data_IF_432679205508
#
_entry.id   IF_432679205508
#
_cell.length_a   1.000
_cell.length_b   1.000
_cell.length_c   1.000
_cell.angle_alpha   90.00
_cell.angle_beta   90.00
_cell.angle_gamma   90.00
#
_symmetry.space_group_name_H-M   'P 1'
#
loop_
_entity.id
_entity.type
_entity.pdbx_description
1 polymer ?
#
# COMPACT_ATOMS: atom_id res chain seq x y z
N UNK A 1 -6.20 11.37 -3.42
CA UNK A 1 -7.81 11.25 -4.12
C UNK A 1 -9.28 11.42 -3.57
N UNK A 2 -9.89 12.23 -4.43
CA UNK A 2 -10.74 13.11 -3.94
C UNK A 2 -12.16 12.18 -4.75
N UNK A 3 -13.06 13.32 -3.98
CA UNK A 3 -14.76 12.29 -4.43
C UNK A 3 -15.04 12.82 -6.21
N UNK A 4 -14.38 13.44 -6.40
CA UNK A 4 -15.00 13.63 -8.21
C UNK A 4 -13.99 12.88 -8.70
N UNK A 5 -12.75 12.05 -8.13
CA UNK A 5 -11.56 11.85 -9.24
C UNK A 5 -12.22 10.13 -8.80
N UNK A 6 -13.26 9.86 -8.42
CA UNK A 6 -13.74 8.47 -7.43
C UNK A 6 -15.23 8.41 -8.60
N UNK A 7 -15.71 9.79 -8.36
CA UNK A 7 -17.19 9.44 -9.09
C UNK A 7 -17.35 9.82 -10.34
N UNK A 8 -16.77 10.79 -11.06
CA UNK A 8 -16.36 11.36 -11.78
C UNK A 8 -16.71 12.91 -11.96
N UNK A 9 -16.47 13.69 -13.46
CA UNK A 9 -16.49 14.53 -13.59
C UNK A 9 -17.09 15.41 -14.81
N UNK A 10 -17.34 16.34 -15.49
CA UNK A 10 -17.71 17.17 -16.58
C UNK A 10 -16.42 17.43 -17.21
N UNK A 11 -16.31 16.99 -18.35
CA UNK A 11 -15.24 17.62 -19.40
C UNK A 11 -16.10 18.80 -20.39
N UNK A 12 -14.87 19.83 -20.41
CA UNK A 12 -15.22 20.53 -21.58
C UNK A 12 -14.35 20.37 -23.04
N UNK A 13 -15.23 19.92 -23.95
CA UNK A 13 -14.21 19.71 -24.98
C UNK A 13 -15.31 20.85 -26.64
N UNK A 14 -14.74 20.76 -27.54
CA UNK A 14 -14.67 21.16 -28.62
C UNK A 14 -16.27 21.00 -28.55
N UNK A 15 -17.31 20.40 -28.59
CA UNK A 15 -18.82 20.07 -28.54
C UNK A 15 -19.29 20.18 -27.60
N UNK A 16 -18.83 20.56 -26.51
CA UNK A 16 -19.19 21.04 -25.12
C UNK A 16 -18.73 20.73 -23.88
N UNK A 17 -19.80 20.50 -22.62
CA UNK A 17 -19.31 20.05 -21.64
C UNK A 17 -20.19 18.31 -21.54
N UNK A 18 -19.43 17.64 -21.19
CA UNK A 18 -20.03 16.30 -21.32
C UNK A 18 -19.39 15.70 -19.83
N UNK A 19 -20.34 14.63 -18.94
CA UNK A 19 -19.94 13.72 -18.08
C UNK A 19 -19.25 12.96 -18.50
N UNK A 20 -18.01 12.74 -17.63
CA UNK A 20 -17.42 11.54 -17.73
C UNK A 20 -17.28 10.47 -16.13
N UNK A 21 -17.86 9.31 -15.92
CA UNK A 21 -18.02 8.22 -15.03
C UNK A 21 -16.82 7.99 -14.37
N UNK A 22 -16.16 8.37 -13.27
CA UNK A 22 -15.13 7.96 -12.69
C UNK A 22 -15.20 6.67 -12.43
N UNK A 23 -13.63 5.93 -12.18
CA UNK A 23 -13.68 4.55 -11.73
C UNK A 23 -14.36 4.02 -11.04
N UNK A 24 -15.18 4.54 -9.76
CA UNK A 24 -15.93 3.91 -8.38
C UNK A 24 -17.52 3.62 -9.80
N UNK A 25 -18.12 5.18 -10.42
CA UNK A 25 -18.87 4.98 -10.87
C UNK A 25 -19.31 3.71 -11.71
N UNK A 26 -18.04 3.42 -12.67
CA UNK A 26 -18.02 2.67 -13.34
C UNK A 26 -18.22 1.07 -13.00
N UNK A 27 -17.50 1.03 -11.66
CA UNK A 27 -17.96 -0.34 -11.67
C UNK A 27 -18.70 -0.53 -10.74
N UNK A 28 -19.26 0.24 -10.01
CA UNK A 28 -21.06 0.44 -9.40
C UNK A 28 -21.67 -0.29 -10.11
N UNK A 29 -22.10 0.91 -11.63
CA UNK A 29 -22.91 0.53 -12.36
C UNK A 29 -22.50 -0.86 -13.47
N UNK A 30 -21.46 -1.28 -13.39
CA UNK A 30 -20.95 -2.41 -14.34
C UNK A 30 -21.09 -3.84 -13.25
N UNK A 31 -21.50 -3.61 -12.00
CA UNK A 31 -20.92 -5.06 -11.15
C UNK A 31 -19.62 -5.30 -10.88
N UNK A 32 -18.64 -4.18 -11.02
CA UNK A 32 -17.46 -4.74 -10.81
C UNK A 32 -16.73 -4.78 -9.12
N UNK A 33 -15.29 -4.57 -9.20
CA UNK A 33 -14.93 -4.70 -8.37
C UNK A 33 -13.72 -3.22 -8.52
N UNK A 34 -14.30 -2.60 -7.31
CA UNK A 34 -13.44 -1.23 -7.19
C UNK A 34 -12.43 -1.32 -6.09
N UNK A 35 -11.25 -1.25 -6.19
CA UNK A 35 -9.85 -1.58 -5.20
C UNK A 35 -9.28 0.04 -5.18
N UNK A 36 -9.61 0.59 -3.65
CA UNK A 36 -9.33 1.56 -3.30
C UNK A 36 -7.88 1.51 -2.43
N UNK A 37 -6.90 1.68 -2.54
CA UNK A 37 -5.50 1.68 -2.16
C UNK A 37 -5.25 2.72 -0.91
N UNK A 38 -4.66 2.30 0.26
CA UNK A 38 -4.61 3.37 0.93
C UNK A 38 -5.23 4.20 1.01
N UNK A 39 -7.13 4.20 1.58
CA UNK A 39 -7.99 4.96 1.77
C UNK A 39 -7.75 5.74 2.89
N UNK A 40 -6.77 5.57 3.83
CA UNK A 40 -6.83 6.22 4.65
C UNK A 40 -6.04 7.86 4.41
N UNK A 41 -5.32 7.71 3.30
CA UNK A 41 -4.99 8.52 2.75
C UNK A 41 -5.76 9.76 2.11
N UNK A 42 -7.12 9.89 1.82
CA UNK A 42 -7.88 10.06 0.92
C UNK A 42 -8.38 11.43 1.65
N UNK A 43 -9.32 12.30 1.41
CA UNK A 43 -10.39 13.15 1.43
C UNK A 43 -10.89 12.76 2.72
N UNK A 44 -11.21 13.18 3.40
CA UNK A 44 -12.79 12.80 4.71
C UNK A 44 -14.00 12.44 3.64
N UNK A 45 -13.97 13.75 2.71
CA UNK A 45 -15.33 13.18 1.60
C UNK A 45 -15.24 12.00 1.21
N UNK A 46 -13.84 11.47 0.88
CA UNK A 46 -14.21 10.46 -0.27
C UNK A 46 -14.51 9.37 1.01
N UNK A 47 -14.61 9.00 1.81
CA UNK A 47 -14.73 7.81 2.87
C UNK A 47 -16.66 8.12 3.17
N UNK A 48 -16.97 9.34 2.65
CA UNK A 48 -18.76 9.77 3.17
C UNK A 48 -19.21 8.96 1.81
N UNK A 49 -19.14 8.90 0.57
CA UNK A 49 -19.25 8.68 -0.76
C UNK A 49 -19.35 7.13 -0.79
N UNK A 50 -18.47 6.33 -0.05
CA UNK A 50 -18.11 5.24 0.14
C UNK A 50 -19.39 4.69 0.89
N UNK A 51 -19.76 4.74 2.09
CA UNK A 51 -20.70 4.91 2.70
C UNK A 51 -21.72 3.88 2.87
N UNK A 52 -22.90 4.43 1.88
CA UNK A 52 -24.13 3.98 1.66
C UNK A 52 -23.93 2.97 0.34
N UNK A 53 -22.62 2.52 -0.10
CA UNK A 53 -22.17 1.20 -1.36
C UNK A 53 -21.98 -0.26 -0.04
N UNK A 54 -21.78 0.28 1.43
CA UNK A 54 -21.03 -0.34 2.47
C UNK A 54 -21.83 -0.94 2.67
N UNK A 55 -23.48 -1.01 2.93
CA UNK A 55 -24.41 -0.93 3.90
C UNK A 55 -26.00 -1.44 2.77
N UNK A 56 -26.82 -1.47 3.62
CA UNK A 56 -27.70 -1.97 2.55
C UNK A 56 -28.36 -1.44 1.55
N UNK A 57 -28.23 0.00 1.98
CA UNK A 57 -29.04 0.43 0.83
C UNK A 57 -27.98 0.53 -0.86
N UNK A 58 -26.83 0.34 -0.83
CA UNK A 58 -26.13 -0.25 -2.14
C UNK A 58 -26.04 0.23 -3.45
N UNK A 59 -25.87 1.69 -2.42
CA UNK A 59 -25.87 2.97 -3.70
C UNK A 59 -24.99 4.07 -3.77
N UNK A 60 -24.44 4.36 -5.00
CA UNK A 60 -23.74 5.62 -4.92
C UNK A 60 -24.23 7.20 -5.34
N UNK A 61 -24.35 7.91 -4.72
CA UNK A 61 -25.08 9.17 -4.84
C UNK A 61 -24.42 10.13 -6.07
N UNK A 62 -24.63 10.82 -7.03
CA UNK A 62 -23.73 11.66 -7.79
C UNK A 62 -24.33 13.38 -7.52
N UNK A 63 -23.78 13.56 -6.88
CA UNK A 63 -24.70 15.28 -6.51
C UNK A 63 -24.38 16.08 -7.67
N UNK A 64 -23.71 15.79 -8.48
CA UNK A 64 -22.96 16.56 -9.31
C UNK A 64 -24.34 16.58 -10.71
N UNK A 65 -24.74 15.10 -10.57
CA UNK A 65 -25.93 14.93 -11.78
C UNK A 65 -27.38 14.25 -11.24
N UNK A 66 -27.23 15.02 -9.82
CA UNK A 66 -28.90 14.67 -8.99
C UNK A 66 -29.12 13.63 -9.36
N UNK A 67 -28.25 12.51 -9.46
CA UNK A 67 -28.92 10.77 -9.15
C UNK A 67 -28.66 10.38 -8.40
N UNK A 68 -28.96 9.53 -8.37
CA UNK A 68 -28.52 7.69 -7.16
C UNK A 68 -28.31 6.73 -8.32
N UNK A 69 -27.30 6.15 -7.89
CA UNK A 69 -27.27 4.65 -8.66
C UNK A 69 -26.96 3.92 -8.11
N UNK A 70 -28.20 2.77 -8.44
CA UNK A 70 -27.50 1.16 -7.29
C UNK A 70 -26.91 0.58 -7.86
N UNK A 71 -25.89 -0.44 -6.64
CA UNK A 71 -25.11 -1.44 -7.20
C UNK A 71 -25.35 -2.41 -7.92
N UNK A 72 -24.53 -2.36 -9.43
CA UNK A 72 -24.92 -3.90 -10.15
C UNK A 72 -24.39 -4.91 -9.43
N UNK A 73 -25.52 -6.18 -9.60
CA UNK A 73 -25.07 -7.36 -9.04
C UNK A 73 -23.53 -7.07 -8.99
N UNK A 74 -23.09 -7.82 -8.02
CA UNK A 74 -21.55 -8.30 -8.66
C UNK A 74 -20.62 -7.09 -7.77
N UNK A 75 -21.09 -6.28 -7.52
CA UNK A 75 -20.33 -4.58 -7.31
C UNK A 75 -19.65 -5.09 -5.64
N UNK A 76 -18.52 -4.62 -5.96
CA UNK A 76 -17.66 -5.24 -4.53
C UNK A 76 -16.56 -4.52 -4.51
N UNK A 77 -16.68 -3.46 -3.13
CA UNK A 77 -16.11 -2.69 -2.84
C UNK A 77 -14.97 -3.16 -1.68
N UNK A 78 -13.58 -2.98 -2.43
CA UNK A 78 -12.22 -3.55 -1.39
C UNK A 78 -11.27 -2.15 -1.45
N UNK A 79 -10.85 -2.48 -0.30
CA UNK A 79 -9.84 -0.83 0.52
C UNK A 79 -8.91 -1.85 1.03
N UNK A 80 -7.76 -0.77 1.03
CA UNK A 80 -6.91 -1.20 1.78
C UNK A 80 -6.10 -0.33 2.87
N UNK A 81 -5.68 -0.44 3.76
CA UNK A 81 -5.06 0.65 4.74
C UNK A 81 -3.70 -0.09 5.28
N UNK A 82 -2.86 0.55 6.26
CA UNK A 82 -2.05 0.78 7.09
C UNK A 82 -2.37 0.79 8.22
N UNK A 83 -2.68 0.23 9.63
CA UNK A 83 -3.17 0.65 10.65
C UNK A 83 -1.88 0.59 11.48
N UNK A 84 -1.87 1.85 12.26
CA UNK A 84 -0.92 2.40 13.08
C UNK A 84 0.44 2.93 12.64
N UNK A 85 0.83 3.25 11.77
CA UNK A 85 1.81 3.88 10.76
C UNK A 85 1.65 5.10 10.47
N UNK A 86 0.74 6.05 10.83
CA UNK A 86 -0.26 7.84 11.04
C UNK A 86 -0.20 8.05 12.33
N UNK A 87 -0.48 9.45 12.33
CA UNK A 87 -1.09 9.83 13.48
C UNK A 87 -2.34 9.14 13.99
N UNK A 88 -3.12 9.24 14.91
CA UNK A 88 -4.45 8.72 15.48
C UNK A 88 -5.70 9.33 14.30
N UNK A 89 -5.42 10.86 13.61
CA UNK A 89 -6.50 11.57 13.11
C UNK A 89 -6.06 10.83 11.51
N UNK A 90 -5.64 9.62 11.44
CA UNK A 90 -5.44 9.50 9.86
C UNK A 90 -6.06 7.76 9.91
N UNK A 91 -6.35 7.24 10.88
CA UNK A 91 -7.11 5.86 10.75
C UNK A 91 -8.75 5.92 10.63
N UNK A 92 -8.95 4.76 9.39
CA UNK A 92 -10.12 4.73 9.59
C UNK A 92 -10.98 4.81 10.71
N UNK A 93 -12.20 5.33 10.41
CA UNK A 93 -13.23 5.59 11.82
C UNK A 93 -13.81 3.99 11.89
N UNK A 94 -14.02 4.42 13.10
CA UNK A 94 -15.02 2.76 13.95
C UNK A 94 -16.26 2.00 12.90
N UNK A 95 -16.76 3.54 12.72
CA UNK A 95 -17.90 3.29 11.82
C UNK A 95 -17.73 2.91 10.39
N UNK A 96 -16.42 3.04 9.78
CA UNK A 96 -16.17 2.77 8.54
C UNK A 96 -15.75 1.48 8.32
N UNK A 97 -15.13 0.91 9.39
CA UNK A 97 -14.42 -0.24 9.68
C UNK A 97 -15.37 -1.47 10.09
N UNK A 98 -16.62 -0.56 10.65
CA UNK A 98 -17.72 -2.14 11.38
C UNK A 98 -18.09 -2.69 9.73
N UNK A 99 -18.07 -1.51 8.57
CA UNK A 99 -18.41 -2.34 7.31
C UNK A 99 -18.26 -3.21 6.03
N UNK A 100 -16.70 -3.30 6.49
CA UNK A 100 -16.22 -4.04 6.14
C UNK A 100 -15.94 -5.38 6.60
N UNK A 101 -15.53 -6.83 5.60
CA UNK A 101 -14.89 -8.03 6.24
C UNK A 101 -13.53 -7.72 6.19
N UNK A 102 -12.57 -7.81 7.10
CA UNK A 102 -10.98 -7.48 7.44
C UNK A 102 -10.41 -8.65 6.95
N UNK A 103 -9.08 -8.78 6.07
CA UNK A 103 -8.21 -9.68 5.90
C UNK A 103 -7.14 -8.86 6.47
N UNK A 104 -6.17 -9.37 7.28
CA UNK A 104 -5.00 -9.36 7.63
C UNK A 104 -3.71 -9.68 7.48
N UNK A 105 -2.65 -9.05 6.94
CA UNK A 105 -1.28 -9.15 5.85
C UNK A 105 -0.24 -9.06 6.75
N UNK A 106 0.73 -10.14 6.56
CA UNK A 106 1.67 -9.70 7.41
C UNK A 106 2.87 -10.08 6.87
N UNK A 107 4.35 -9.90 7.39
CA UNK A 107 5.46 -10.25 6.26
C UNK A 107 5.37 -11.63 5.80
N UNK A 108 5.53 -12.26 4.55
CA UNK A 108 5.74 -13.48 4.41
C UNK A 108 6.92 -14.19 5.47
N UNK A 109 7.06 -15.28 5.64
CA UNK A 109 7.83 -16.28 6.41
C UNK A 109 9.18 -15.88 6.11
N UNK A 110 10.61 -16.23 6.27
CA UNK A 110 11.88 -16.26 6.20
C UNK A 110 12.16 -17.06 4.81
N UNK A 111 11.23 -18.10 4.08
CA UNK A 111 11.95 -18.80 3.75
C UNK A 111 10.94 -18.52 2.10
N UNK A 112 9.38 -17.93 2.47
CA UNK A 112 9.18 -18.03 1.49
C UNK A 112 9.36 -16.48 0.48
N UNK A 113 9.90 -15.06 1.59
CA UNK A 113 10.82 -14.19 1.45
C UNK A 113 11.67 -14.04 0.39
N UNK A 114 12.62 -15.09 1.00
CA UNK A 114 13.62 -15.44 0.29
C UNK A 114 13.28 -15.54 -1.13
N UNK A 115 12.42 -16.69 -1.71
CA UNK A 115 12.17 -16.93 -2.56
C UNK A 115 11.09 -15.52 -3.66
N UNK A 116 10.57 -15.04 -2.88
CA UNK A 116 9.76 -13.93 -3.61
C UNK A 116 11.15 -13.06 -4.02
N UNK A 117 12.57 -12.66 -3.06
CA UNK A 117 13.52 -11.77 -3.27
C UNK A 117 14.15 -12.36 -4.58
N UNK A 118 14.43 -13.36 -4.42
CA UNK A 118 15.01 -14.29 -5.71
C UNK A 118 14.48 -14.34 -6.95
N UNK A 119 13.01 -14.63 -6.76
CA UNK A 119 12.32 -14.87 -8.13
C UNK A 119 12.09 -13.00 -8.58
N UNK A 120 12.21 -11.72 -8.17
CA UNK A 120 11.65 -10.57 -8.17
C UNK A 120 12.98 -9.77 -8.67
N UNK A 121 14.25 -10.37 -7.70
CA UNK A 121 15.42 -9.72 -8.13
C UNK A 121 16.10 -9.85 -9.17
N UNK A 122 16.06 -11.43 -9.45
CA UNK A 122 16.82 -12.22 -9.75
C UNK A 122 17.82 -12.62 -9.75
N UNK A 123 18.66 -12.39 -8.32
CA UNK A 123 19.71 -12.68 -7.19
C UNK A 123 19.61 -13.92 -7.15
N UNK A 124 20.97 -14.70 -6.81
CA UNK A 124 21.26 -16.27 -6.26
C UNK A 124 20.76 -16.36 -4.78
N UNK A 125 19.94 -17.59 -4.41
CA UNK A 125 19.10 -17.84 -3.41
C UNK A 125 19.71 -17.47 -2.14
N UNK A 126 21.24 -17.79 -2.08
CA UNK A 126 21.84 -17.78 -0.91
C UNK A 126 21.69 -16.09 -0.50
N UNK A 127 21.99 -15.06 -1.43
CA UNK A 127 21.72 -13.37 -1.11
C UNK A 127 20.47 -13.60 -0.97
N UNK A 128 19.30 -14.05 -1.45
CA UNK A 128 18.15 -13.73 -1.11
C UNK A 128 17.56 -14.10 0.83
N UNK A 129 18.28 -15.46 0.39
CA UNK A 129 18.22 -15.98 2.06
C UNK A 129 18.79 -14.72 2.68
N UNK A 130 19.91 -14.73 3.04
CA UNK A 130 20.82 -13.45 3.48
C UNK A 130 19.64 -12.30 3.66
N UNK A 131 19.22 -11.31 2.44
CA UNK A 131 18.89 -10.23 2.69
C UNK A 131 17.44 -10.31 2.98
N UNK A 132 16.49 -11.84 3.30
CA UNK A 132 15.15 -11.96 3.95
C UNK A 132 15.50 -12.12 5.84
N UNK A 133 16.56 -12.85 6.15
CA UNK A 133 17.03 -12.49 7.57
C UNK A 133 17.49 -11.29 7.50
N UNK A 134 18.01 -10.14 7.01
CA UNK A 134 18.46 -8.91 7.15
C UNK A 134 16.92 -8.40 7.44
N UNK A 135 16.08 -8.47 6.60
CA UNK A 135 14.51 -7.81 6.65
C UNK A 135 13.53 -8.34 8.21
N UNK A 136 14.20 -9.68 8.44
CA UNK A 136 13.54 -10.11 9.70
C UNK A 136 14.45 -9.56 10.79
N UNK A 137 15.74 -9.41 10.76
CA UNK A 137 16.54 -8.73 11.86
C UNK A 137 15.76 -7.15 11.88
N UNK A 138 15.61 -6.44 11.00
CA UNK A 138 15.62 -5.15 10.82
C UNK A 138 14.25 -4.75 11.13
N UNK A 139 13.25 -5.79 11.41
CA UNK A 139 11.69 -5.66 11.57
C UNK A 139 11.81 -5.80 13.03
N UNK A 140 12.61 -6.65 13.87
CA UNK A 140 12.69 -6.93 15.05
C UNK A 140 13.07 -5.65 15.96
N UNK A 141 13.86 -4.62 15.19
CA UNK A 141 14.35 -3.53 15.89
C UNK A 141 12.99 -2.69 15.90
N UNK A 142 12.04 -2.70 15.62
CA UNK A 142 10.91 -1.68 15.73
C UNK A 142 10.27 -1.46 17.00
N UNK A 143 10.34 -2.98 17.76
CA UNK A 143 10.58 -2.94 19.33
C UNK A 143 10.97 -1.84 20.38
N UNK A 144 12.27 -1.70 19.40
CA UNK A 144 13.32 -0.79 19.77
C UNK A 144 13.44 0.66 19.40
N UNK A 145 12.14 0.92 19.22
CA UNK A 145 12.16 2.43 18.42
C UNK A 145 12.69 2.95 17.10
N UNK A 146 12.03 1.73 16.03
CA UNK A 146 12.71 1.87 15.06
C UNK A 146 11.08 1.70 14.27
N UNK A 147 10.61 3.33 14.20
CA UNK A 147 9.22 3.15 13.30
C UNK A 147 8.72 2.42 12.10
N UNK A 148 9.44 2.47 11.15
CA UNK A 148 9.20 1.42 10.25
C UNK A 148 10.24 0.08 9.90
N UNK A 149 10.00 -0.66 9.24
CA UNK A 149 10.47 -2.18 9.68
C UNK A 149 11.04 -1.81 8.03
N UNK A 150 11.85 -2.84 7.41
CA UNK A 150 12.35 -3.03 6.10
C UNK A 150 11.17 -3.76 4.95
N UNK A 151 10.68 -3.43 3.84
CA UNK A 151 9.40 -3.84 3.54
C UNK A 151 10.15 -4.50 2.28
N UNK A 152 9.81 -5.89 2.19
CA UNK A 152 10.21 -6.66 0.97
C UNK A 152 10.53 -6.10 -0.23
N UNK A 153 10.10 -5.15 -0.74
CA UNK A 153 10.31 -4.42 -1.92
C UNK A 153 11.23 -3.39 -1.84
N UNK A 154 12.12 -3.13 -0.49
CA UNK A 154 13.66 -3.02 0.08
C UNK A 154 14.49 -3.89 -0.66
N UNK A 155 14.16 -4.89 0.31
CA UNK A 155 15.11 -6.40 -0.32
C UNK A 155 15.17 -6.49 -1.52
N UNK A 156 13.94 -6.20 -1.82
CA UNK A 156 14.03 -6.65 -3.37
C UNK A 156 15.39 -5.74 -4.51
N UNK A 157 14.95 -4.57 -4.26
CA UNK A 157 15.69 -3.45 -4.69
C UNK A 157 17.51 -3.58 -4.62
N UNK A 158 17.71 -4.21 -2.99
CA UNK A 158 18.87 -4.63 -2.70
C UNK A 158 19.52 -5.90 -3.69
N UNK A 159 18.80 -6.96 -3.60
CA UNK A 159 18.96 -8.16 -4.39
C UNK A 159 19.44 -7.57 -5.78
N UNK A 160 18.54 -6.82 -6.83
CA UNK A 160 18.80 -6.10 -8.05
C UNK A 160 20.02 -5.20 -7.99
N UNK A 161 20.33 -5.06 -7.30
CA UNK A 161 21.69 -3.93 -7.39
C UNK A 161 22.79 -4.80 -7.26
N UNK A 162 22.66 -5.87 -6.40
CA UNK A 162 23.68 -6.92 -5.89
C UNK A 162 23.77 -7.84 -7.35
N UNK A 163 22.84 -8.05 -8.02
CA UNK A 163 23.31 -9.06 -9.14
C UNK A 163 23.79 -8.09 -10.00
N UNK A 164 23.22 -6.79 -10.65
CA UNK A 164 24.09 -5.82 -11.25
C UNK A 164 25.62 -5.71 -10.62
N UNK A 165 26.24 -6.16 -9.53
CA UNK A 165 27.14 -6.31 -9.44
C UNK A 165 28.02 -4.80 -8.12
N UNK A 166 26.90 -3.77 -7.66
CA UNK A 166 27.36 -3.75 -6.41
C UNK A 166 27.24 -4.25 -5.55
N UNK A 167 28.39 -3.87 -4.52
CA UNK A 167 28.49 -4.65 -3.31
C UNK A 167 27.27 -4.64 -2.27
N UNK A 168 26.94 -5.84 -1.33
CA UNK A 168 26.11 -6.40 -0.66
C UNK A 168 25.87 -4.97 0.42
N UNK A 169 26.40 -4.56 1.38
CA UNK A 169 27.02 -3.67 1.70
C UNK A 169 26.00 -2.11 1.52
N UNK A 170 26.83 -2.04 -0.01
CA UNK A 170 26.36 -0.71 -0.72
C UNK A 170 25.13 -0.57 -1.14
N UNK A 171 24.56 -2.31 -1.52
CA UNK A 171 23.38 -2.46 -2.04
C UNK A 171 22.31 -2.13 -0.91
N UNK A 172 22.50 -2.73 0.44
CA UNK A 172 21.38 -2.70 1.76
C UNK A 172 21.60 -0.85 2.16
N UNK A 173 22.67 -0.69 2.00
CA UNK A 173 22.54 0.33 2.36
C UNK A 173 22.09 2.04 1.26
N UNK A 174 22.09 1.53 0.22
CA UNK A 174 21.03 2.21 -0.74
C UNK A 174 19.50 2.13 -0.41
N UNK A 175 19.29 1.13 -0.20
CA UNK A 175 18.11 0.47 -0.64
C UNK A 175 17.12 -0.01 0.81
N UNK A 176 18.02 -0.05 1.57
CA UNK A 176 17.20 -0.34 3.01
C UNK A 176 17.30 0.69 4.20
N UNK A 177 18.79 0.76 4.54
CA UNK A 177 18.70 1.72 5.30
C UNK A 177 18.54 2.99 5.19
N UNK A 178 19.00 3.75 4.37
CA UNK A 178 18.87 5.03 3.73
C UNK A 178 17.24 5.28 3.87
N UNK A 179 16.32 3.96 2.97
CA UNK A 179 14.98 4.01 2.86
C UNK A 179 14.13 3.97 4.21
N UNK A 180 14.99 3.54 5.09
CA UNK A 180 14.55 3.61 6.33
C UNK A 180 14.32 4.70 7.41
N UNK A 181 15.50 5.46 7.33
CA UNK A 181 15.44 6.72 8.16
C UNK A 181 16.50 7.81 7.96
N UNK A 182 16.46 8.68 8.51
CA UNK A 182 17.35 9.97 8.04
C UNK A 182 18.16 9.91 9.43
N UNK A 183 18.13 9.26 10.41
CA UNK A 183 18.54 9.30 11.83
C UNK A 183 19.93 8.55 11.46
N UNK A 184 20.81 9.40 11.58
CA UNK A 184 22.47 8.65 11.93
C UNK A 184 22.80 7.64 12.92
N UNK A 185 21.84 8.12 13.75
CA UNK A 185 22.35 6.54 14.82
C UNK A 185 21.79 5.46 14.79
N UNK A 186 20.69 5.45 14.22
CA UNK A 186 19.50 4.45 13.56
C UNK A 186 20.19 3.82 12.14
N UNK A 187 20.34 4.86 11.27
CA UNK A 187 21.56 4.02 10.22
C UNK A 187 22.75 3.32 10.74
N UNK A 188 23.54 4.07 11.68
CA UNK A 188 24.57 3.07 12.08
C UNK A 188 24.26 1.88 12.62
N UNK A 189 23.02 1.35 13.45
CA UNK A 189 22.82 0.28 14.11
C UNK A 189 22.04 -0.50 12.78
N UNK A 190 21.66 0.20 11.93
CA UNK A 190 21.14 -0.67 10.61
C UNK A 190 22.43 -1.54 9.88
N UNK A 191 23.45 -0.54 9.56
CA UNK A 191 24.81 -0.90 8.80
C UNK A 191 25.16 -1.79 9.78
N UNK A 192 25.44 -1.94 10.94
CA UNK A 192 26.24 -2.82 12.10
C UNK A 192 25.59 -4.21 11.46
N UNK A 193 23.75 -4.26 11.83
CA UNK A 193 22.99 -5.63 11.32
C UNK A 193 23.66 -5.90 9.77
N UNK A 194 23.87 -5.32 8.80
CA UNK A 194 23.73 -5.53 7.43
C UNK A 194 25.56 -6.14 7.40
N UNK A 195 26.36 -5.82 8.39
CA UNK A 195 27.53 -5.96 8.26
C UNK A 195 28.08 -7.24 9.18
N UNK A 196 26.94 -7.28 9.92
CA UNK A 196 26.91 -9.01 10.84
C UNK A 196 26.51 -10.18 9.91
N UNK A 197 25.39 -9.77 8.80
CA UNK A 197 25.02 -10.73 7.78
C UNK A 197 25.92 -10.79 6.38
N UNK A 198 26.14 -9.92 5.89
CA UNK A 198 27.21 -9.59 4.53
C UNK A 198 28.81 -9.46 5.44
N UNK A 199 29.24 -10.30 6.05
CA UNK A 199 30.49 -10.08 6.52
C UNK A 199 31.87 -10.57 5.89
#
# INVERSE_FOLDING_TARGET
LTASDLVGRYLLDADGTRWIDGPLTRAVKSGGICYLDEIVEARKDTTVIIHPLTDHRRSLTIDKLGTVINAADGFLLVVSYNPGYQNALKDLKHSTRQRFVALEFDFPDEETEAQIIAHESGCDLDVAESLARLGLKIRNLREHGLEEGASTRMLIYAGRLIKEGVSHRRACQVSVTWGITDDPQVQRSIDEVVTSIFA
#
